data_IF_284534027175
#
_entry.id   IF_284534027175
#
_cell.length_a   1.000
_cell.length_b   1.000
_cell.length_c   1.000
_cell.angle_alpha   90.00
_cell.angle_beta   90.00
_cell.angle_gamma   90.00
#
_symmetry.space_group_name_H-M   'P 1'
#
loop_
_entity.id
_entity.type
_entity.pdbx_description
1 polymer ?
#
# COMPACT_ATOMS: atom_id res chain seq x y z
N UNK A 1 15.71 8.77 16.63
CA UNK A 1 16.42 9.25 15.98
C UNK A 1 15.53 9.27 14.37
N UNK A 2 15.86 10.45 13.95
CA UNK A 2 14.81 10.86 12.95
C UNK A 2 15.40 10.23 11.63
N UNK A 3 15.02 9.57 10.99
CA UNK A 3 15.43 9.58 9.50
C UNK A 3 15.56 11.15 8.78
N UNK A 4 16.50 11.22 7.75
CA UNK A 4 15.92 12.06 6.77
C UNK A 4 15.23 11.95 6.09
N UNK A 5 14.58 12.43 5.43
CA UNK A 5 13.74 12.60 3.95
C UNK A 5 14.29 11.34 2.63
N UNK A 6 15.41 12.31 2.97
CA UNK A 6 16.84 11.26 1.56
C UNK A 6 17.20 9.93 1.98
N UNK A 7 16.88 9.84 3.10
CA UNK A 7 16.71 8.27 3.88
C UNK A 7 15.89 7.38 3.67
N UNK A 8 14.63 8.05 3.74
CA UNK A 8 13.02 7.62 3.84
C UNK A 8 13.04 7.18 2.38
N UNK A 9 13.14 7.77 1.07
CA UNK A 9 13.31 8.03 -0.13
C UNK A 9 14.07 6.97 -0.04
N UNK A 10 15.19 6.42 -0.27
CA UNK A 10 16.17 5.64 -0.88
C UNK A 10 16.05 4.35 0.03
N UNK A 11 15.21 4.28 0.94
CA UNK A 11 14.03 2.97 1.47
C UNK A 11 13.26 2.64 0.59
N UNK A 12 12.58 3.26 0.22
CA UNK A 12 10.77 3.17 -0.44
C UNK A 12 11.20 2.83 -1.88
N UNK A 13 12.25 3.49 -2.46
CA UNK A 13 12.97 3.22 -3.99
C UNK A 13 13.38 2.19 -3.67
N UNK A 14 13.89 1.36 -2.89
CA UNK A 14 14.56 -0.03 -2.83
C UNK A 14 13.26 -0.73 -2.38
N UNK A 15 12.61 -0.49 -2.25
CA UNK A 15 11.32 -1.76 -1.89
C UNK A 15 10.69 -1.53 -3.14
N UNK A 16 11.05 -0.79 -4.06
CA UNK A 16 9.79 -0.81 -5.59
C UNK A 16 10.96 -1.02 -6.45
N UNK A 17 12.10 -1.05 -6.64
CA UNK A 17 13.20 -1.23 -7.88
C UNK A 17 13.84 -1.73 -7.69
N UNK A 18 14.33 -2.93 -8.14
CA UNK A 18 15.53 -3.59 -7.97
C UNK A 18 16.67 -2.96 -8.13
N UNK A 19 18.14 -3.81 -8.53
CA UNK A 19 18.95 -3.14 -9.30
C UNK A 19 19.28 -3.07 -10.22
N UNK A 20 18.04 -4.10 -10.67
CA UNK A 20 18.16 -4.01 -12.41
C UNK A 20 16.90 -3.19 -12.71
N UNK A 21 16.31 -2.14 -11.76
CA UNK A 21 15.50 -1.28 -12.57
C UNK A 21 14.15 -2.14 -12.78
N UNK A 22 13.83 -3.56 -12.27
CA UNK A 22 12.86 -3.80 -12.16
C UNK A 22 12.06 -3.98 -10.94
N UNK A 23 10.40 -3.85 -11.37
CA UNK A 23 9.61 -3.86 -10.04
C UNK A 23 9.87 -4.74 -9.43
N UNK A 24 9.74 -4.45 -7.87
CA UNK A 24 9.90 -5.61 -6.91
C UNK A 24 8.40 -5.87 -6.50
N UNK A 25 8.04 -7.31 -6.27
CA UNK A 25 6.61 -7.73 -6.57
C UNK A 25 6.73 -8.84 -5.17
N UNK A 26 5.73 -8.05 -4.71
CA UNK A 26 5.70 -8.95 -2.86
C UNK A 26 3.72 -9.80 -3.19
N UNK A 27 4.44 -10.65 -2.90
CA UNK A 27 2.93 -11.81 -2.92
C UNK A 27 2.57 -12.10 -1.61
N UNK A 28 0.74 -11.48 -1.15
CA UNK A 28 0.41 -12.01 0.18
C UNK A 28 -1.06 -12.51 0.12
N UNK A 29 -1.20 -13.18 0.95
CA UNK A 29 -2.91 -14.20 1.11
C UNK A 29 -3.80 -13.16 1.53
N UNK A 30 -5.04 -12.53 1.11
CA UNK A 30 -5.50 -11.67 1.53
C UNK A 30 -5.81 -11.24 3.13
N UNK A 31 -5.84 -12.40 3.63
CA UNK A 31 -6.17 -12.66 5.10
C UNK A 31 -4.55 -12.10 6.12
N UNK A 32 -3.43 -11.33 4.95
CA UNK A 32 -2.49 -10.96 5.70
C UNK A 32 -2.24 -9.83 5.33
N UNK A 33 -3.64 -8.90 4.49
CA UNK A 33 -3.15 -7.37 3.98
C UNK A 33 -3.37 -6.42 4.76
N UNK A 34 -3.14 -5.52 5.36
CA UNK A 34 -3.87 -4.66 5.81
C UNK A 34 -4.94 -3.71 5.01
N UNK A 35 -5.56 -3.09 5.83
CA UNK A 35 -6.51 -2.08 5.39
C UNK A 35 -5.42 -0.58 4.75
N UNK A 36 -6.21 -0.37 3.87
CA UNK A 36 -5.35 0.70 2.67
C UNK A 36 -4.12 -0.05 1.80
N UNK A 37 -3.91 -1.37 1.88
CA UNK A 37 -2.82 -1.53 0.68
C UNK A 37 -3.14 -1.58 -0.46
N UNK A 38 -2.57 -0.86 -1.33
CA UNK A 38 -2.69 -1.65 -2.53
C UNK A 38 -2.43 -2.35 -3.44
N UNK A 39 -3.01 -3.29 -4.50
CA UNK A 39 -3.01 -4.39 -4.62
C UNK A 39 -3.07 -4.98 -5.83
N UNK A 40 -2.45 -6.05 -7.13
CA UNK A 40 -2.77 -6.26 -8.36
C UNK A 40 -3.84 -7.23 -8.43
N UNK A 41 -4.61 -7.45 -8.65
CA UNK A 41 -5.70 -8.52 -9.21
C UNK A 41 -6.13 -8.54 -10.78
N UNK A 42 -5.86 -9.61 -11.63
CA UNK A 42 -5.50 -9.56 -12.50
C UNK A 42 -5.55 -8.68 -13.73
N UNK A 43 -3.79 -7.90 -13.41
CA UNK A 43 -3.24 -6.85 -14.00
C UNK A 43 -3.86 -5.38 -13.10
N UNK A 44 -4.81 -5.49 -12.77
CA UNK A 44 -5.75 -3.75 -12.39
C UNK A 44 -5.16 -3.87 -11.19
N UNK A 45 -5.42 -2.47 -10.73
CA UNK A 45 -5.05 -1.78 -9.51
C UNK A 45 -6.14 -1.82 -8.69
N UNK A 46 -6.15 -2.30 -7.04
CA UNK A 46 -7.14 -2.03 -6.76
C UNK A 46 -6.64 -1.41 -5.07
N UNK A 47 -7.55 -0.89 -4.49
CA UNK A 47 -7.89 -0.80 -3.11
C UNK A 47 -8.16 -2.19 -1.81
N UNK A 48 -7.01 -2.78 -1.16
CA UNK A 48 -7.42 -3.26 -0.22
C UNK A 48 -8.29 -2.87 0.77
N UNK A 49 -9.16 -2.95 1.47
CA UNK A 49 -10.21 -2.55 1.72
C UNK A 49 -11.03 -3.56 2.58
N UNK A 50 -11.24 -4.06 4.10
CA UNK A 50 -12.47 -4.39 4.23
C UNK A 50 -13.53 -4.01 5.43
N UNK A 51 -13.55 -2.62 5.10
CA UNK A 51 -14.93 -1.85 5.31
C UNK A 51 -15.18 -1.48 3.86
N UNK A 52 -16.31 -2.24 3.09
CA UNK A 52 -16.90 -2.47 1.81
C UNK A 52 -17.15 -0.68 1.14
N UNK A 53 -16.62 -0.25 0.10
CA UNK A 53 -16.75 0.59 -0.58
C UNK A 53 -18.09 0.01 -1.48
N UNK A 54 -19.09 0.98 -1.92
CA UNK A 54 -19.94 0.59 -2.16
C UNK A 54 -19.72 -0.71 -3.55
N UNK A 55 -18.64 -0.65 -4.42
CA UNK A 55 -18.39 -1.24 -5.62
C UNK A 55 -17.37 -2.04 -4.76
N UNK A 56 -17.64 -3.26 -3.71
CA UNK A 56 -16.20 -4.05 -3.70
C UNK A 56 -16.73 -5.16 -4.85
N UNK A 57 -15.47 -5.73 -4.92
CA UNK A 57 -15.24 -7.23 -5.62
C UNK A 57 -14.92 -8.11 -4.66
N UNK A 58 -15.18 -9.24 -4.61
CA UNK A 58 -14.64 -10.08 -3.65
C UNK A 58 -13.63 -10.96 -3.90
N UNK A 59 -12.79 -10.97 -3.15
CA UNK A 59 -11.14 -11.36 -3.18
C UNK A 59 -11.51 -12.86 -2.85
N UNK A 60 -10.86 -13.82 -3.56
CA UNK A 60 -10.79 -15.27 -2.72
C UNK A 60 -9.80 -15.24 -2.41
N UNK A 61 -10.35 -16.23 -0.31
CA UNK A 61 -9.20 -15.98 0.29
C UNK A 61 -7.82 -16.44 -0.24
N UNK A 62 -8.04 -18.14 -0.89
CA UNK A 62 -6.74 -18.37 -1.10
C UNK A 62 -6.08 -18.09 -2.51
N UNK A 63 -6.21 -16.79 -2.86
CA UNK A 63 -5.98 -15.81 -3.95
C UNK A 63 -4.71 -14.92 -3.78
N UNK A 64 -3.08 -15.38 -4.49
CA UNK A 64 -2.18 -14.62 -3.68
C UNK A 64 -2.30 -13.13 -4.43
N UNK A 65 -2.61 -11.93 -3.96
CA UNK A 65 -2.48 -11.02 -4.31
C UNK A 65 -1.05 -10.48 -4.52
N UNK A 66 -0.55 -9.49 -5.43
CA UNK A 66 0.49 -8.66 -5.81
C UNK A 66 0.17 -7.61 -5.30
N UNK A 67 1.41 -6.92 -4.35
CA UNK A 67 1.34 -5.80 -3.23
C UNK A 67 2.11 -4.87 -4.06
N UNK A 68 1.27 -3.47 -4.19
CA UNK A 68 2.07 -2.72 -5.00
C UNK A 68 2.27 -1.37 -3.77
N UNK A 69 2.40 -1.56 -2.75
CA UNK A 69 2.38 -0.67 -1.74
C UNK A 69 3.64 -1.22 -1.08
N UNK A 70 4.70 -0.40 -0.80
CA UNK A 70 6.26 -0.58 -0.20
C UNK A 70 5.81 -1.02 0.79
N UNK A 71 6.85 -2.29 1.41
CA UNK A 71 6.94 -3.01 2.28
C UNK A 71 6.58 -2.27 4.13
N UNK A 72 7.75 -0.97 3.80
CA UNK A 72 7.55 -0.26 4.72
C UNK A 72 6.52 0.46 5.11
N UNK A 73 5.14 0.61 4.13
CA UNK A 73 4.25 1.21 4.53
C UNK A 73 3.26 0.12 5.17
N UNK A 74 3.27 -0.86 4.57
CA UNK A 74 2.70 -2.00 4.43
C UNK A 74 2.66 -2.57 6.21
N UNK A 75 3.63 -2.42 6.62
CA UNK A 75 4.31 -2.56 7.92
C UNK A 75 4.04 -1.39 9.23
N UNK A 76 3.71 -0.14 8.51
CA UNK A 76 3.35 0.80 9.43
C UNK A 76 1.62 0.68 9.46
N UNK A 77 0.96 0.38 8.23
CA UNK A 77 -0.25 -0.01 8.72
C UNK A 77 -0.96 -1.50 9.67
N UNK A 78 0.11 -2.16 9.50
CA UNK A 78 -0.10 -3.46 10.68
C UNK A 78 0.79 -3.00 11.91
N UNK A 79 1.24 -2.30 12.36
CA UNK A 79 1.19 -1.80 13.36
C UNK A 79 0.46 -0.53 13.79
N UNK A 80 -0.83 -0.43 13.18
CA UNK A 80 -2.17 0.13 13.79
C UNK A 80 -1.56 1.67 13.52
N UNK A 81 -0.70 2.32 12.38
CA UNK A 81 -0.32 3.84 11.79
C UNK A 81 -2.12 3.59 11.11
N UNK A 82 -2.63 4.81 11.33
CA UNK A 82 -4.00 5.18 10.37
C UNK A 82 -3.36 6.67 9.69
N UNK A 83 -3.11 6.75 8.49
CA UNK A 83 -2.65 8.23 8.32
C UNK A 83 -4.37 8.96 8.47
N UNK A 84 -4.01 10.20 8.35
CA UNK A 84 -5.15 10.93 8.22
C UNK A 84 -4.57 12.43 7.77
N UNK A 85 -5.48 12.36 6.41
CA UNK A 85 -5.49 13.64 5.93
C UNK A 85 -6.29 15.05 6.36
N UNK A 86 -5.90 16.15 6.44
CA UNK A 86 -6.34 17.32 6.68
C UNK A 86 -7.27 17.96 5.70
N UNK A 87 -8.33 18.20 5.85
CA UNK A 87 -9.35 18.86 5.63
C UNK A 87 -8.71 19.79 4.28
N UNK A 88 -8.55 19.72 2.68
CA UNK A 88 -8.60 21.09 2.41
C UNK A 88 -9.13 22.53 2.80
N UNK A 89 -8.45 23.22 3.29
CA UNK A 89 -9.12 24.34 3.60
C UNK A 89 -9.60 24.96 1.99
N UNK A 90 -10.61 24.97 1.70
CA UNK A 90 -11.25 25.43 0.62
C UNK A 90 -11.06 27.37 1.11
N UNK A 91 -10.37 27.67 -0.15
CA UNK A 91 -9.89 29.06 0.42
C UNK A 91 -11.30 29.58 -0.61
N UNK A 92 -11.70 30.45 0.56
CA UNK A 92 -12.49 31.31 0.35
C UNK A 92 -12.35 32.31 -0.75
N UNK A 93 -13.30 32.37 -1.44
CA UNK A 93 -13.07 33.44 -2.55
C UNK A 93 -13.37 34.81 -2.45
#
# INVERSE_FOLDING_TARGET
MSASIKEIDAIIHRERITQEAKKVMHQRLPSAIPEGTFTLMNEDPYLFSTLGYENSIAVPEASLLTILTPDSIVNAFRAGYAPKIRDAEVGDS
#
